data_IF_734809770810
#
_entry.id   IF_734809770810
#
_cell.length_a   1.000
_cell.length_b   1.000
_cell.length_c   1.000
_cell.angle_alpha   90.00
_cell.angle_beta   90.00
_cell.angle_gamma   90.00
#
_symmetry.space_group_name_H-M   'P 1'
#
loop_
_entity.id
_entity.type
_entity.pdbx_description
1 polymer ?
#
# COMPACT_ATOMS: atom_id res chain seq x y z
N UNK A 1 -18.10 -15.56 21.52
CA UNK A 1 -18.76 -16.40 20.26
C UNK A 1 -17.79 -17.43 19.93
N UNK A 2 -17.99 -18.60 20.13
CA UNK A 2 -16.77 -19.81 19.51
C UNK A 2 -16.55 -19.48 17.87
N UNK A 3 -15.83 -19.53 16.93
CA UNK A 3 -15.33 -19.42 15.75
C UNK A 3 -15.29 -20.92 15.45
N UNK A 4 -15.42 -21.11 13.81
CA UNK A 4 -14.90 -22.35 13.09
C UNK A 4 -13.84 -22.15 12.52
N UNK A 5 -12.54 -22.83 13.15
CA UNK A 5 -11.54 -23.07 12.06
C UNK A 5 -11.56 -24.18 11.35
N UNK A 6 -11.35 -24.38 10.01
CA UNK A 6 -10.89 -25.26 9.14
C UNK A 6 -9.16 -25.25 8.76
N UNK A 7 -8.51 -26.79 9.18
CA UNK A 7 -7.38 -26.59 8.61
C UNK A 7 -7.15 -28.23 7.82
N UNK A 8 -6.36 -28.21 7.03
CA UNK A 8 -6.08 -29.58 5.97
C UNK A 8 -5.88 -30.66 6.69
N UNK A 9 -6.56 -31.34 6.34
CA UNK A 9 -6.65 -33.56 6.71
C UNK A 9 -7.18 -32.98 8.53
N UNK A 10 -8.03 -31.86 8.78
CA UNK A 10 -8.64 -31.69 10.21
C UNK A 10 -9.80 -31.46 9.81
N UNK A 11 -10.81 -32.50 11.02
CA UNK A 11 -12.46 -31.74 10.67
C UNK A 11 -12.62 -30.42 11.43
N UNK A 12 -13.68 -29.99 11.03
CA UNK A 12 -13.57 -28.41 11.98
C UNK A 12 -13.72 -28.30 12.87
N UNK A 13 -12.94 -27.41 13.25
CA UNK A 13 -12.55 -27.08 14.91
C UNK A 13 -13.68 -26.39 15.53
N UNK A 14 -14.21 -26.37 16.55
CA UNK A 14 -14.74 -24.95 17.46
C UNK A 14 -13.39 -24.04 18.37
N UNK A 15 -13.38 -23.31 18.13
CA UNK A 15 -12.11 -22.28 18.79
C UNK A 15 -12.76 -21.12 19.30
N UNK A 16 -12.12 -20.39 20.65
CA UNK A 16 -12.14 -19.06 20.54
C UNK A 16 -11.21 -17.97 19.95
N UNK A 17 -11.64 -16.53 19.77
CA UNK A 17 -10.62 -16.03 19.41
C UNK A 17 -9.38 -16.08 20.28
N UNK A 18 -8.10 -15.54 19.68
CA UNK A 18 -6.86 -15.20 20.18
C UNK A 18 -6.73 -13.57 21.16
N UNK A 19 -6.91 -13.83 22.44
CA UNK A 19 -6.87 -12.83 23.10
C UNK A 19 -5.27 -11.99 23.14
N UNK A 20 -5.13 -11.39 21.99
CA UNK A 20 -3.67 -10.78 21.87
C UNK A 20 -3.45 -9.78 22.20
N UNK A 21 -4.37 -9.05 23.28
CA UNK A 21 -3.88 -8.05 24.00
C UNK A 21 -3.43 -8.60 25.40
N UNK A 22 -3.39 -10.00 25.66
CA UNK A 22 -3.59 -10.54 27.01
C UNK A 22 -1.86 -10.57 27.05
N UNK A 23 -1.42 -10.81 25.74
CA UNK A 23 0.25 -11.59 25.13
C UNK A 23 1.26 -10.31 25.58
N UNK A 24 2.27 -11.27 26.94
CA UNK A 24 2.68 -10.25 27.32
C UNK A 24 4.04 -9.16 26.54
N UNK A 25 4.57 -9.87 25.53
CA UNK A 25 5.36 -9.25 24.80
C UNK A 25 4.99 -7.94 23.69
N UNK A 26 3.33 -8.23 23.56
CA UNK A 26 2.52 -7.13 23.04
C UNK A 26 2.33 -5.95 24.42
N UNK A 27 2.23 -6.29 25.76
CA UNK A 27 2.01 -4.89 26.28
C UNK A 27 3.18 -4.80 26.77
N UNK A 28 4.71 -5.40 26.93
CA UNK A 28 5.80 -4.70 27.04
C UNK A 28 6.29 -3.58 26.22
N UNK A 29 5.63 -3.85 24.88
CA UNK A 29 5.67 -2.72 23.81
C UNK A 29 4.82 -1.49 23.97
N UNK A 30 3.59 -1.82 24.63
CA UNK A 30 2.69 -0.60 24.62
C UNK A 30 3.33 0.54 25.44
N UNK A 31 3.52 1.97 25.28
CA UNK A 31 3.68 2.70 25.70
C UNK A 31 2.99 3.44 26.14
N UNK A 32 3.23 4.75 26.94
CA UNK A 32 1.59 5.56 27.50
C UNK A 32 1.59 6.30 26.53
N UNK A 33 0.54 6.76 26.37
CA UNK A 33 0.23 7.73 25.61
C UNK A 33 0.63 9.19 25.86
N UNK A 34 0.96 9.93 24.50
CA UNK A 34 2.65 10.86 25.18
C UNK A 34 1.61 12.35 25.54
N UNK A 35 1.97 13.02 26.59
CA UNK A 35 1.12 13.93 27.67
C UNK A 35 0.86 14.99 26.57
N UNK A 36 -0.73 15.03 26.47
CA UNK A 36 -1.33 16.54 25.88
C UNK A 36 -1.00 17.66 26.44
N UNK A 37 -0.07 18.63 26.23
CA UNK A 37 0.25 19.58 26.49
C UNK A 37 -0.53 20.42 26.43
N UNK A 38 -1.20 21.16 26.51
CA UNK A 38 -2.67 21.89 26.54
C UNK A 38 -1.81 23.23 25.99
N UNK A 39 -1.86 23.46 24.63
CA UNK A 39 -1.27 24.46 24.02
C UNK A 39 -2.24 25.98 24.20
N UNK A 40 -1.75 26.68 24.75
CA UNK A 40 -2.02 28.04 25.46
C UNK A 40 -3.47 28.74 24.39
N UNK A 41 -2.48 28.60 23.02
CA UNK A 41 -3.44 29.32 21.85
C UNK A 41 -3.23 27.55 20.92
N UNK A 42 -4.78 28.05 20.24
CA UNK A 42 -4.60 27.10 18.84
C UNK A 42 -4.07 27.73 18.07
N UNK A 43 -3.73 26.67 17.73
CA UNK A 43 -2.96 26.55 16.19
C UNK A 43 -3.84 26.76 15.02
N UNK A 44 -3.19 27.95 14.48
CA UNK A 44 -4.38 28.43 13.62
C UNK A 44 -4.43 27.89 12.32
N UNK A 45 -5.64 27.35 12.37
CA UNK A 45 -5.80 26.64 10.85
C UNK A 45 -6.69 26.87 9.89
N UNK A 46 -5.70 26.41 8.26
CA UNK A 46 -6.25 27.10 7.64
C UNK A 46 -7.65 26.90 7.07
N UNK A 47 -8.47 25.60 7.44
CA UNK A 47 -9.44 25.22 7.30
C UNK A 47 -10.57 26.03 7.68
N UNK A 48 -10.35 26.59 9.15
CA UNK A 48 -10.94 27.58 9.85
C UNK A 48 -11.68 28.52 9.33
N UNK A 49 -10.69 29.14 8.63
CA UNK A 49 -11.27 30.41 8.03
C UNK A 49 -11.71 29.96 5.91
N UNK A 50 -12.12 28.96 5.70
CA UNK A 50 -12.83 28.62 4.12
C UNK A 50 -13.85 28.54 4.22
N UNK A 51 -14.72 29.40 3.81
CA UNK A 51 -16.03 29.38 3.28
C UNK A 51 -16.46 28.52 3.53
N UNK A 52 -18.13 28.37 4.17
CA UNK A 52 -18.63 27.12 4.12
C UNK A 52 -19.43 27.20 2.40
N UNK A 53 -18.79 25.58 1.74
CA UNK A 53 -19.78 25.50 0.93
C UNK A 53 -21.56 25.53 0.73
N UNK A 54 -22.07 26.18 -0.42
CA UNK A 54 -23.11 26.45 -1.01
C UNK A 54 -23.83 25.08 -0.31
N UNK A 55 -24.79 24.91 0.77
CA UNK A 55 -26.09 24.44 1.23
C UNK A 55 -26.50 23.82 -0.16
N UNK A 56 -26.57 22.32 -0.39
CA UNK A 56 -27.45 21.84 -1.80
C UNK A 56 -28.84 21.80 -1.24
N UNK A 57 -29.33 22.20 -2.29
CA UNK A 57 -30.87 22.24 -2.48
C UNK A 57 -31.21 21.27 -2.36
N UNK A 58 -31.87 20.55 -1.20
CA UNK A 58 -32.11 19.48 -1.37
C UNK A 58 -33.78 19.58 -1.67
N UNK A 59 -34.32 19.29 -3.00
CA UNK A 59 -35.15 19.91 -2.97
C UNK A 59 -36.45 19.23 -2.63
N UNK A 60 -37.45 20.51 -2.28
CA UNK A 60 -37.95 20.48 -0.94
C UNK A 60 -39.18 18.93 -1.04
N UNK A 61 -39.22 18.05 0.25
CA UNK A 61 -40.22 17.61 0.40
C UNK A 61 -41.98 18.61 0.25
N UNK A 62 -42.14 18.11 -1.11
CA UNK A 62 -43.19 18.89 -1.39
C UNK A 62 -44.24 17.52 -2.25
N UNK A 63 -45.22 16.53 -1.56
CA UNK A 63 -45.59 15.56 -2.00
C UNK A 63 -46.50 16.16 -3.66
N UNK A 64 -45.90 15.02 -4.84
CA UNK A 64 -46.72 14.99 -5.73
C UNK A 64 -47.03 13.84 -6.13
N UNK A 65 -48.38 13.44 -5.35
CA UNK A 65 -48.98 12.53 -5.75
C UNK A 65 -49.16 12.53 -7.35
N UNK A 66 -48.96 11.73 -8.41
CA UNK A 66 -49.22 11.99 -10.07
C UNK A 66 -48.65 10.61 -10.55
N UNK A 67 -49.00 9.57 -10.85
CA UNK A 67 -49.03 8.68 -11.40
C UNK A 67 -48.66 8.45 -12.94
N UNK A 68 -47.61 7.62 -13.73
CA UNK A 68 -47.05 7.79 -14.72
C UNK A 68 -46.17 7.12 -14.99
N UNK A 69 -46.18 5.77 -15.58
CA UNK A 69 -45.74 4.77 -16.18
C UNK A 69 -45.03 5.01 -17.48
N UNK A 70 -43.43 5.45 -16.69
CA UNK A 70 -43.49 5.63 -19.05
C UNK A 70 -41.51 4.88 -18.66
N UNK A 71 -41.95 3.18 -19.71
CA UNK A 71 -40.82 2.19 -19.85
C UNK A 71 -40.50 3.39 -20.61
N UNK A 72 -39.04 3.45 -20.56
CA UNK A 72 -37.67 3.84 -21.22
C UNK A 72 -37.23 2.34 -21.72
N UNK A 73 -36.94 2.20 -22.87
CA UNK A 73 -36.31 0.99 -22.88
C UNK A 73 -35.01 1.61 -23.68
N UNK A 74 -34.62 2.85 -23.59
CA UNK A 74 -33.33 3.43 -24.47
C UNK A 74 -32.35 3.75 -23.11
N UNK A 75 -32.64 3.71 -22.32
CA UNK A 75 -31.07 3.73 -20.99
C UNK A 75 -30.87 5.50 -20.70
N UNK A 76 -31.59 6.02 -20.60
CA UNK A 76 -30.99 7.63 -20.42
C UNK A 76 -31.04 8.07 -19.27
N UNK A 77 -31.88 7.92 -17.76
CA UNK A 77 -31.44 8.22 -17.01
C UNK A 77 -30.31 8.04 -16.07
N UNK A 78 -29.41 9.19 -15.95
CA UNK A 78 -28.19 9.30 -15.86
C UNK A 78 -28.31 9.49 -14.14
N UNK A 79 -28.40 8.23 -13.21
CA UNK A 79 -28.21 8.06 -12.09
C UNK A 79 -27.63 6.81 -12.25
N UNK A 80 -26.21 7.13 -11.92
CA UNK A 80 -24.94 5.90 -11.63
C UNK A 80 -25.77 5.16 -10.48
N UNK A 81 -26.60 4.38 -10.45
CA UNK A 81 -26.93 3.46 -9.37
C UNK A 81 -25.79 2.31 -9.55
N UNK A 82 -25.06 2.09 -8.30
CA UNK A 82 -24.27 1.41 -7.98
C UNK A 82 -24.50 0.08 -8.21
N UNK A 83 -25.70 -0.29 -8.19
CA UNK A 83 -26.50 -1.50 -7.96
C UNK A 83 -26.81 -2.26 -8.99
N UNK A 84 -26.60 -1.42 -10.51
CA UNK A 84 -26.83 -1.94 -11.90
C UNK A 84 -25.66 -1.41 -12.91
N UNK A 85 -24.40 -1.56 -12.41
CA UNK A 85 -23.20 -1.05 -13.50
C UNK A 85 -23.19 -2.27 -13.79
N UNK A 86 -23.83 -2.59 -14.92
CA UNK A 86 -23.22 -3.70 -16.42
C UNK A 86 -21.51 -3.11 -16.34
N UNK A 87 -20.66 -3.71 -15.90
CA UNK A 87 -19.73 -3.08 -15.82
C UNK A 87 -18.71 -3.43 -17.12
N UNK A 88 -18.00 -2.13 -17.66
CA UNK A 88 -17.49 -1.87 -18.51
C UNK A 88 -16.47 -2.59 -18.78
N UNK A 89 -16.28 -3.63 -19.86
CA UNK A 89 -14.97 -4.68 -19.98
C UNK A 89 -14.03 -3.68 -20.11
N UNK A 90 -13.37 -4.37 -18.96
CA UNK A 90 -12.04 -3.61 -18.63
C UNK A 90 -10.87 -4.17 -19.54
N UNK A 91 -10.28 -3.09 -20.16
CA UNK A 91 -9.24 -3.87 -21.10
C UNK A 91 -8.78 -5.09 -19.55
N UNK A 92 -8.35 -6.35 -20.10
CA UNK A 92 -7.58 -7.06 -19.62
C UNK A 92 -5.99 -6.64 -19.55
N UNK A 93 -5.82 -5.86 -19.30
CA UNK A 93 -3.79 -5.62 -19.52
C UNK A 93 -3.47 -6.94 -19.31
N UNK A 94 -2.41 -7.13 -20.27
CA UNK A 94 -1.31 -8.33 -19.81
C UNK A 94 -0.97 -9.12 -18.66
N UNK A 95 -1.48 -9.96 -18.19
CA UNK A 95 -0.68 -10.09 -16.62
C UNK A 95 0.72 -9.85 -16.88
N UNK A 96 1.02 -9.06 -15.67
CA UNK A 96 2.87 -8.91 -15.80
C UNK A 96 3.11 -10.28 -15.02
N UNK A 97 3.96 -11.17 -15.77
CA UNK A 97 4.77 -12.09 -15.36
C UNK A 97 5.62 -11.93 -14.48
N UNK A 98 5.56 -12.43 -13.32
CA UNK A 98 6.33 -12.07 -11.84
C UNK A 98 6.24 -10.87 -11.12
N UNK A 99 4.73 -10.25 -10.44
CA UNK A 99 4.86 -8.62 -9.67
C UNK A 99 5.84 -9.09 -8.74
N UNK A 100 6.55 -9.83 -8.25
CA UNK A 100 7.64 -10.68 -6.95
C UNK A 100 8.92 -10.63 -7.54
N UNK A 101 9.57 -10.46 -8.86
CA UNK A 101 10.72 -10.05 -8.82
C UNK A 101 10.97 -8.72 -9.57
N UNK A 102 11.81 -8.02 -8.45
CA UNK A 102 11.99 -6.65 -8.13
C UNK A 102 13.55 -6.34 -9.14
N UNK A 103 13.96 -7.76 -8.98
CA UNK A 103 15.53 -7.52 -9.90
C UNK A 103 15.69 -8.51 -11.08
N UNK A 104 14.62 -7.87 -12.14
CA UNK A 104 14.99 -8.27 -13.12
C UNK A 104 15.76 -9.00 -14.35
N UNK A 105 15.33 -9.72 -15.14
CA UNK A 105 16.07 -10.65 -15.47
C UNK A 105 17.51 -10.43 -15.22
N UNK A 106 17.55 -11.68 -14.04
CA UNK A 106 19.05 -12.43 -13.53
C UNK A 106 20.27 -11.80 -13.51
N UNK A 107 20.22 -10.67 -14.25
CA UNK A 107 21.51 -10.21 -14.40
C UNK A 107 22.29 -9.45 -13.63
N UNK A 108 22.07 -9.35 -12.51
CA UNK A 108 22.67 -9.35 -10.73
C UNK A 108 23.45 -9.88 -10.46
N UNK A 109 23.36 -11.42 -10.59
CA UNK A 109 24.15 -12.44 -9.89
C UNK A 109 25.93 -11.72 -10.78
N UNK A 110 25.53 -11.69 -12.45
CA UNK A 110 26.99 -11.86 -13.36
C UNK A 110 28.04 -10.58 -13.26
N UNK A 111 26.36 -9.57 -13.03
CA UNK A 111 27.66 -8.12 -12.64
C UNK A 111 28.56 -8.25 -11.16
N UNK A 112 28.14 -9.11 -10.03
CA UNK A 112 28.51 -8.95 -8.73
C UNK A 112 29.80 -9.83 -8.99
N UNK A 113 30.14 -10.89 -9.77
CA UNK A 113 31.42 -11.56 -10.29
C UNK A 113 32.11 -10.87 -10.72
N UNK A 114 31.71 -10.00 -11.80
CA UNK A 114 32.48 -9.13 -13.01
C UNK A 114 33.45 -8.30 -11.86
N UNK A 115 32.59 -7.90 -11.00
CA UNK A 115 32.90 -6.57 -10.01
C UNK A 115 34.16 -7.57 -9.21
N UNK A 116 33.82 -8.50 -8.58
CA UNK A 116 35.17 -9.54 -7.50
C UNK A 116 36.24 -9.43 -8.72
N UNK A 117 35.75 -9.99 -9.90
CA UNK A 117 37.21 -9.85 -10.68
C UNK A 117 38.03 -8.86 -11.16
N UNK A 118 37.74 -7.77 -11.35
CA UNK A 118 37.81 -6.59 -11.37
C UNK A 118 38.82 -6.44 -10.00
N UNK A 119 38.01 -5.98 -9.18
CA UNK A 119 38.72 -6.16 -7.48
C UNK A 119 40.36 -6.82 -7.27
N UNK A 120 39.88 -7.94 -7.90
CA UNK A 120 41.22 -8.94 -7.49
C UNK A 120 42.20 -8.98 -8.48
N UNK A 121 41.88 -8.24 -9.80
CA UNK A 121 43.31 -7.39 -10.69
C UNK A 121 43.61 -6.82 -10.33
N UNK A 122 43.37 -5.75 -10.19
CA UNK A 122 43.78 -4.37 -9.57
C UNK A 122 44.54 -4.09 -8.11
N UNK A 123 44.26 -5.26 -6.92
CA UNK A 123 44.98 -5.98 -6.41
C UNK A 123 46.39 -6.21 -6.47
N UNK A 124 46.18 -7.36 -7.12
CA UNK A 124 47.31 -7.99 -8.20
C UNK A 124 48.58 -6.59 -8.55
N UNK A 125 47.60 -5.81 -9.09
CA UNK A 125 48.77 -4.50 -10.05
C UNK A 125 49.41 -4.11 -9.06
N UNK A 126 48.92 -3.35 -7.58
CA UNK A 126 48.93 -2.54 -6.73
C UNK A 126 50.18 -3.08 -5.85
N UNK A 127 50.15 -4.53 -5.70
CA UNK A 127 51.11 -5.33 -5.30
C UNK A 127 52.99 -5.46 -5.91
N UNK A 128 52.15 -5.47 -7.40
CA UNK A 128 53.80 -5.53 -8.25
C UNK A 128 54.32 -4.04 -8.30
N UNK A 129 53.06 -3.02 -8.16
CA UNK A 129 53.71 -1.79 -8.18
C UNK A 129 54.62 -1.52 -6.53
N UNK A 130 54.17 -1.66 -5.85
CA UNK A 130 55.03 -1.91 -4.62
C UNK A 130 56.40 -2.09 -4.53
N UNK A 131 56.35 -3.52 -5.53
CA UNK A 131 57.89 -4.19 -5.30
C UNK A 131 58.72 -4.14 -6.72
N UNK A 132 58.21 -2.89 -7.13
CA UNK A 132 59.35 -1.89 -7.97
C UNK A 132 59.63 -0.84 -7.41
N UNK A 133 61.11 -0.56 -7.30
CA UNK A 133 61.50 0.90 -6.36
C UNK A 133 61.70 1.99 -7.23
N UNK A 134 61.00 1.25 -8.58
CA UNK A 134 61.64 2.83 -9.79
C UNK A 134 60.40 3.13 -10.80
N UNK A 135 58.92 2.26 -10.38
CA UNK A 135 57.85 2.69 -10.55
C UNK A 135 57.43 4.19 -10.83
N UNK A 136 58.07 4.66 -10.60
CA UNK A 136 57.37 6.40 -10.45
C UNK A 136 56.40 6.89 -10.21
N UNK A 137 55.72 6.01 -9.30
CA UNK A 137 54.46 6.05 -8.18
C UNK A 137 54.73 6.40 -7.32
N UNK A 138 55.11 7.58 -6.62
CA UNK A 138 55.34 8.05 -5.08
C UNK A 138 53.54 7.92 -4.16
N UNK A 139 54.00 7.06 -2.88
CA UNK A 139 52.77 6.61 -2.52
C UNK A 139 52.32 7.25 -1.25
#
# INVERSE_FOLDING_TARGET
>A
ADEIVMVSGTPPIRAKKARYFEDRRFQERILPPPALAKTAAAKSDDWSKMPLPPRPEIGGAAAKDGQGDDEDPTGSERRHQPELNKAGTVEKKAPIDNEFDLDGPDDADDDAARARRLNQVMQGVARQVSLDPNDGMDL
#
